data_IF_997123229902
#
_entry.id   IF_997123229902
#
_cell.length_a   1.000
_cell.length_b   1.000
_cell.length_c   1.000
_cell.angle_alpha   90.00
_cell.angle_beta   90.00
_cell.angle_gamma   90.00
#
_symmetry.space_group_name_H-M   'P 1'
#
loop_
_entity.id
_entity.type
_entity.pdbx_description
1 polymer ?
#
# COMPACT_ATOMS: atom_id res chain seq x y z
N UNK A 1 -37.44 -9.88 16.76
CA UNK A 1 -38.47 -11.14 15.79
C UNK A 1 -37.95 -11.95 15.40
N UNK A 2 -38.07 -13.35 15.33
CA UNK A 2 -37.40 -14.00 14.01
C UNK A 2 -38.04 -13.38 12.50
N UNK A 3 -36.87 -13.08 11.51
CA UNK A 3 -37.15 -12.96 10.36
C UNK A 3 -36.58 -10.88 10.23
N UNK A 4 -36.47 -10.44 11.40
CA UNK A 4 -36.09 -9.22 10.95
C UNK A 4 -34.49 -9.35 10.17
N UNK A 5 -34.45 -8.09 9.53
CA UNK A 5 -33.22 -7.90 8.82
C UNK A 5 -32.92 -6.17 8.95
N UNK A 6 -31.41 -6.21 8.47
CA UNK A 6 -30.83 -4.55 8.54
C UNK A 6 -30.18 -4.28 7.25
N UNK A 7 -29.87 -3.14 6.36
CA UNK A 7 -29.57 -3.32 6.27
C UNK A 7 -27.81 -2.57 6.57
N UNK A 8 -27.70 -2.43 7.68
CA UNK A 8 -26.68 -1.91 8.34
C UNK A 8 -25.85 -2.69 9.12
N UNK A 9 -26.15 -4.01 9.26
CA UNK A 9 -25.45 -5.34 9.84
C UNK A 9 -25.73 -6.33 9.68
N UNK A 10 -25.58 -7.66 10.14
CA UNK A 10 -26.22 -8.77 10.48
C UNK A 10 -26.94 -9.04 11.52
N UNK A 11 -28.31 -9.51 11.79
CA UNK A 11 -28.99 -10.04 12.83
C UNK A 11 -28.02 -11.72 13.45
N UNK A 12 -27.64 -11.47 14.32
CA UNK A 12 -26.76 -12.82 14.73
C UNK A 12 -27.53 -13.27 15.53
N UNK A 13 -28.52 -13.12 16.69
CA UNK A 13 -29.67 -13.34 17.27
C UNK A 13 -31.18 -12.78 17.29
N UNK A 14 -32.11 -13.23 17.77
CA UNK A 14 -33.34 -12.08 18.07
C UNK A 14 -33.03 -11.37 18.96
N UNK A 15 -33.22 -9.80 18.49
CA UNK A 15 -32.21 -8.95 19.37
C UNK A 15 -31.44 -8.61 19.56
N UNK A 16 -30.49 -9.12 18.56
CA UNK A 16 -28.96 -9.00 18.48
C UNK A 16 -28.41 -8.66 17.27
N UNK A 17 -28.26 -7.47 16.66
CA UNK A 17 -27.46 -6.92 15.31
C UNK A 17 -25.83 -7.16 15.53
N UNK A 18 -25.17 -7.27 14.92
CA UNK A 18 -23.67 -7.00 14.47
C UNK A 18 -23.98 -6.19 13.50
N UNK A 19 -23.19 -4.47 13.63
CA UNK A 19 -23.27 -3.24 12.18
C UNK A 19 -21.67 -3.82 11.69
N UNK A 20 -22.19 -3.43 10.69
CA UNK A 20 -21.07 -3.24 9.67
C UNK A 20 -19.98 -2.18 10.33
N UNK A 21 -18.63 -2.95 10.23
CA UNK A 21 -17.50 -1.69 10.48
C UNK A 21 -16.44 -1.92 10.08
N UNK A 22 -15.14 -1.41 9.72
CA UNK A 22 -13.61 -1.45 8.76
C UNK A 22 -12.99 -1.87 9.94
N UNK A 23 -11.86 -2.88 10.01
CA UNK A 23 -11.06 -3.07 10.81
C UNK A 23 -9.50 -2.32 9.85
N UNK A 24 -9.06 -0.92 10.20
CA UNK A 24 -7.80 0.12 9.40
C UNK A 24 -6.80 -0.30 10.10
N UNK A 25 -5.37 -0.79 9.74
CA UNK A 25 -4.66 -0.91 10.51
C UNK A 25 -2.96 -0.12 9.79
N UNK A 26 -2.58 0.62 10.42
CA UNK A 26 -1.13 1.73 10.02
C UNK A 26 -0.10 0.68 10.70
N UNK A 27 0.97 0.17 9.77
CA UNK A 27 1.93 -0.55 10.31
C UNK A 27 3.34 0.59 9.94
N UNK A 28 3.93 1.12 11.19
CA UNK A 28 5.07 1.72 11.01
C UNK A 28 6.54 0.98 11.19
N UNK A 29 7.38 0.79 10.16
CA UNK A 29 8.39 0.74 10.01
C UNK A 29 9.66 1.36 9.96
N UNK A 30 10.49 1.00 10.77
CA UNK A 30 11.73 1.64 11.33
C UNK A 30 12.78 1.29 9.93
N UNK A 31 13.52 1.08 9.08
CA UNK A 31 14.55 0.28 8.57
C UNK A 31 15.77 0.13 9.06
N UNK A 32 16.39 -0.73 9.49
CA UNK A 32 17.86 -0.60 9.44
C UNK A 32 18.80 -1.97 8.53
N UNK A 33 18.22 -1.69 7.12
CA UNK A 33 18.60 -2.68 6.63
C UNK A 33 20.76 -2.59 5.88
N UNK A 34 21.20 -3.17 6.12
CA UNK A 34 22.96 -3.20 5.68
C UNK A 34 23.59 -2.60 7.63
N UNK A 35 22.57 -1.95 8.38
CA UNK A 35 23.04 -1.66 9.83
C UNK A 35 22.38 -0.42 10.05
N UNK A 36 22.70 -0.06 11.60
CA UNK A 36 21.89 1.06 12.03
C UNK A 36 22.57 2.19 11.67
N UNK A 37 21.45 3.18 11.16
CA UNK A 37 22.55 4.77 10.89
C UNK A 37 23.39 4.62 9.03
N UNK A 38 23.08 3.52 8.20
CA UNK A 38 23.46 3.05 6.99
C UNK A 38 23.00 3.96 6.23
N UNK A 39 21.66 4.77 6.07
CA UNK A 39 20.78 5.37 5.73
C UNK A 39 19.92 4.41 4.84
N UNK A 40 18.48 4.25 4.71
CA UNK A 40 17.79 3.55 3.79
C UNK A 40 17.04 4.02 2.93
N UNK A 41 16.74 3.76 1.69
CA UNK A 41 16.04 4.53 0.61
C UNK A 41 15.11 3.67 0.38
N UNK A 42 13.36 4.34 0.21
CA UNK A 42 12.17 3.99 -0.30
C UNK A 42 12.40 3.86 -1.41
N UNK A 43 11.80 3.01 -2.31
CA UNK A 43 11.84 3.10 -3.77
C UNK A 43 10.76 2.14 -4.35
N UNK A 44 9.61 2.34 -5.42
CA UNK A 44 8.63 1.87 -5.96
C UNK A 44 8.77 1.26 -6.93
N UNK A 45 8.38 0.02 -7.16
CA UNK A 45 8.72 -0.85 -8.48
C UNK A 45 7.40 -1.44 -9.07
N UNK A 46 6.83 -0.64 -10.23
CA UNK A 46 6.22 -0.81 -11.05
C UNK A 46 6.07 -1.74 -12.15
N UNK A 47 5.18 -3.04 -12.58
CA UNK A 47 5.55 -4.01 -13.53
C UNK A 47 4.88 -3.30 -14.84
N UNK A 48 5.51 -2.85 -15.75
CA UNK A 48 5.21 -2.29 -17.00
C UNK A 48 5.59 -2.84 -18.45
N UNK A 49 4.26 -2.87 -19.20
CA UNK A 49 4.80 -3.38 -20.75
C UNK A 49 5.62 -2.94 -21.22
N UNK A 50 6.43 -3.35 -21.75
CA UNK A 50 7.59 -2.71 -22.95
C UNK A 50 6.89 -2.13 -24.47
N UNK A 51 7.21 -1.23 -24.71
CA UNK A 51 6.71 -0.35 -26.65
C UNK A 51 6.29 -1.67 -27.07
N UNK A 52 5.59 -1.60 -27.81
CA UNK A 52 4.73 -2.26 -28.59
C UNK A 52 4.43 -1.17 -29.68
N UNK A 53 4.54 -1.81 -31.04
CA UNK A 53 3.54 -0.98 -31.94
C UNK A 53 3.21 -2.74 -33.45
N UNK A 54 2.53 -3.24 -33.10
CA UNK A 54 2.19 -4.07 -34.70
C UNK A 54 2.72 -3.35 -36.41
N UNK A 55 2.71 -2.35 -36.13
CA UNK A 55 3.14 -2.00 -37.45
C UNK A 55 4.32 -1.63 -38.02
N UNK A 56 5.17 -1.58 -36.89
CA UNK A 56 6.78 -1.38 -36.64
C UNK A 56 7.26 -2.09 -34.91
N UNK A 57 7.44 -3.28 -35.60
CA UNK A 57 7.81 -3.64 -33.91
C UNK A 57 9.36 -3.79 -33.17
N UNK A 58 9.73 -3.17 -32.10
CA UNK A 58 10.83 -3.08 -31.87
C UNK A 58 11.41 -4.27 -31.97
N UNK A 59 12.93 -3.74 -31.75
CA UNK A 59 13.73 -4.76 -32.38
C UNK A 59 13.64 -5.74 -30.56
N UNK A 60 13.77 -5.55 -29.79
CA UNK A 60 13.87 -6.08 -28.18
C UNK A 60 12.70 -6.47 -27.41
N UNK A 61 11.30 -6.27 -28.09
CA UNK A 61 10.33 -6.82 -28.06
C UNK A 61 9.51 -6.71 -29.94
N UNK A 62 9.85 -7.91 -30.09
CA UNK A 62 9.11 -8.13 -31.41
C UNK A 62 7.68 -8.64 -31.82
N UNK A 63 7.93 -9.42 -30.34
CA UNK A 63 6.16 -10.29 -30.46
C UNK A 63 5.35 -9.16 -29.53
N UNK A 64 6.16 -8.58 -28.63
CA UNK A 64 4.53 -7.53 -27.80
C UNK A 64 4.49 -8.41 -27.05
N UNK A 65 5.57 -9.40 -26.13
CA UNK A 65 4.79 -10.07 -24.89
C UNK A 65 5.61 -9.24 -23.77
N UNK A 66 6.70 -8.41 -23.64
CA UNK A 66 7.87 -8.33 -23.03
C UNK A 66 7.17 -6.99 -22.17
N UNK A 67 7.86 -7.14 -21.01
CA UNK A 67 7.75 -6.48 -19.94
C UNK A 67 8.68 -6.33 -19.09
N UNK A 68 8.73 -4.69 -18.11
CA UNK A 68 10.09 -4.17 -17.11
C UNK A 68 9.84 -4.16 -16.01
N UNK A 69 10.31 -3.52 -15.82
CA UNK A 69 10.01 -3.00 -14.02
C UNK A 69 10.59 -1.54 -13.85
N UNK A 70 10.06 -0.47 -14.07
CA UNK A 70 9.73 0.57 -13.76
C UNK A 70 10.07 1.10 -12.14
N UNK A 71 11.11 2.06 -11.98
CA UNK A 71 11.87 2.06 -10.65
C UNK A 71 11.40 3.34 -10.31
N UNK A 72 11.08 3.76 -9.02
CA UNK A 72 10.72 5.33 -8.76
C UNK A 72 11.49 5.24 -7.16
N UNK A 73 12.71 6.06 -6.97
CA UNK A 73 13.10 6.49 -5.52
C UNK A 73 12.20 7.54 -4.89
N UNK A 74 11.95 7.27 -4.09
CA UNK A 74 10.60 8.37 -3.32
C UNK A 74 11.51 9.03 -2.16
N UNK A 75 12.02 10.50 -2.46
CA UNK A 75 12.92 11.51 -1.99
C UNK A 75 12.01 12.38 -1.10
N UNK A 76 10.98 12.27 -1.15
CA UNK A 76 9.55 12.87 -0.21
C UNK A 76 8.84 12.04 0.09
N UNK A 77 8.51 12.54 1.55
CA UNK A 77 7.41 11.99 1.97
C UNK A 77 5.94 12.17 1.35
N UNK A 78 5.57 11.51 1.37
CA UNK A 78 4.31 11.09 0.84
C UNK A 78 3.31 9.45 0.42
N UNK A 79 2.57 9.11 -0.33
CA UNK A 79 1.55 8.22 0.16
C UNK A 79 1.58 7.30 -1.77
N UNK A 80 1.17 6.17 -1.73
CA UNK A 80 1.05 5.52 -2.99
C UNK A 80 -0.15 4.32 -2.75
N UNK A 81 -1.14 4.23 -3.56
CA UNK A 81 -2.04 3.09 -3.65
C UNK A 81 -0.89 2.31 -4.29
N UNK A 82 -1.70 0.59 -3.83
CA UNK A 82 -1.50 -0.48 -4.13
C UNK A 82 -1.48 -1.03 -5.45
N UNK A 83 -2.07 -0.14 -6.71
CA UNK A 83 -2.10 -0.15 -7.68
C UNK A 83 -1.84 -1.78 -8.40
N UNK A 84 -3.06 -2.53 -7.38
CA UNK A 84 -2.79 -4.46 -8.61
C UNK A 84 -2.53 -4.04 -9.80
N UNK A 85 -3.05 -3.61 -10.94
CA UNK A 85 -2.82 -3.99 -12.03
C UNK A 85 -1.68 -3.71 -12.54
N UNK A 86 -0.34 -2.87 -11.79
CA UNK A 86 1.01 -2.93 -12.12
C UNK A 86 1.84 -3.49 -11.00
N UNK A 87 1.17 -4.44 -10.55
CA UNK A 87 1.84 -5.15 -9.17
C UNK A 87 2.90 -4.28 -8.58
N UNK A 88 2.32 -3.22 -8.02
CA UNK A 88 2.92 -2.34 -7.60
C UNK A 88 3.93 -3.04 -5.88
N UNK A 89 4.91 -2.40 -6.22
CA UNK A 89 5.95 -3.02 -4.74
C UNK A 89 6.32 -1.73 -4.05
N UNK A 90 6.67 -2.03 -3.04
CA UNK A 90 7.58 -0.71 -2.46
C UNK A 90 8.92 -1.38 -2.03
N UNK A 91 10.11 -1.56 -1.70
CA UNK A 91 11.30 -1.63 -1.45
C UNK A 91 11.83 -0.40 -0.38
N UNK A 92 12.17 -1.28 0.45
CA UNK A 92 13.47 -0.35 1.46
C UNK A 92 14.79 -0.83 1.23
N UNK A 93 15.63 -0.30 0.52
CA UNK A 93 17.43 -0.73 0.01
C UNK A 93 17.87 0.21 0.48
N UNK A 94 19.14 -0.78 1.03
CA UNK A 94 20.57 -0.04 1.36
C UNK A 94 21.47 0.11 0.24
N UNK A 95 21.75 1.60 -0.72
CA UNK A 95 22.50 1.66 -1.64
C UNK A 95 23.71 1.56 -1.36
N UNK A 96 24.13 1.89 -0.09
CA UNK A 96 25.69 1.13 0.53
C UNK A 96 26.01 -0.39 0.07
N UNK A 97 25.13 -0.99 0.07
CA UNK A 97 25.39 -2.66 0.12
C UNK A 97 24.90 -2.88 -1.12
N UNK A 98 25.86 -3.39 -2.18
CA UNK A 98 25.21 -4.40 -2.70
C UNK A 98 25.78 -5.95 -3.07
N UNK A 99 24.21 -6.53 -3.58
CA UNK A 99 24.50 -7.81 -3.38
C UNK A 99 25.48 -8.20 -4.59
N UNK A 100 26.66 -9.05 -4.59
CA UNK A 100 27.04 -9.29 -5.27
C UNK A 100 26.82 -10.28 -6.59
N UNK A 101 25.55 -10.69 -6.31
CA UNK A 101 24.72 -11.79 -7.48
C UNK A 101 24.04 -11.08 -8.11
N UNK A 102 23.78 -10.18 -8.36
CA UNK A 102 22.24 -9.42 -8.25
C UNK A 102 22.88 -7.97 -9.21
N UNK A 103 24.09 -7.51 -8.61
CA UNK A 103 24.49 -6.60 -9.02
C UNK A 103 23.49 -4.92 -8.35
N UNK A 104 22.80 -5.44 -7.39
CA UNK A 104 21.46 -4.68 -6.78
C UNK A 104 21.72 -4.14 -5.22
N UNK A 105 21.28 -2.90 -5.11
CA UNK A 105 21.18 -2.46 -3.39
C UNK A 105 20.41 -3.64 -2.64
N UNK A 106 21.09 -4.29 -1.51
CA UNK A 106 20.52 -5.38 -0.87
C UNK A 106 19.18 -4.26 -0.16
N UNK A 107 17.79 -5.29 0.16
CA UNK A 107 16.60 -4.59 0.71
C UNK A 107 15.45 -5.85 0.97
N UNK A 108 14.46 -5.27 1.67
CA UNK A 108 13.12 -6.04 1.77
C UNK A 108 12.42 -5.45 1.29
N UNK A 109 10.97 -6.20 0.17
CA UNK A 109 10.14 -5.49 -0.57
C UNK A 109 8.73 -5.83 0.41
N UNK A 110 8.00 -4.61 0.66
CA UNK A 110 6.56 -4.72 1.05
C UNK A 110 5.69 -4.95 -0.22
N UNK A 111 5.02 -5.53 -0.11
CA UNK A 111 4.01 -6.24 -1.69
C UNK A 111 2.60 -5.84 -0.35
N UNK A 112 2.07 -4.73 -1.18
CA UNK A 112 0.75 -4.53 -0.53
C UNK A 112 -0.50 -5.48 -1.01
N UNK A 113 -1.25 -5.75 -0.22
CA UNK A 113 -2.67 -6.54 -0.87
C UNK A 113 -3.45 -6.06 -0.47
N UNK A 114 -4.35 -5.82 -2.05
CA UNK A 114 -5.34 -4.64 -2.26
C UNK A 114 -6.48 -4.96 -1.37
N UNK A 115 -6.68 -4.08 -0.52
CA UNK A 115 -8.45 -4.02 0.50
C UNK A 115 -9.07 -2.74 0.56
N UNK A 116 -10.32 -2.59 0.99
CA UNK A 116 -10.94 -1.31 0.36
C UNK A 116 -10.43 -0.16 1.24
N UNK A 117 -10.25 1.00 0.50
CA UNK A 117 -9.74 2.31 1.40
C UNK A 117 -11.86 2.53 2.84
N UNK A 118 -11.43 3.33 3.73
CA UNK A 118 -11.96 4.09 4.03
C UNK A 118 -13.01 4.28 3.43
N UNK A 119 -14.42 3.53 4.14
CA UNK A 119 -15.86 4.40 3.45
C UNK A 119 -16.10 5.51 3.59
N UNK A 120 -15.75 5.59 5.35
CA UNK A 120 -16.66 6.97 6.28
C UNK A 120 -16.17 8.28 5.13
N UNK A 121 -17.33 8.81 4.96
CA UNK A 121 -17.84 10.45 4.46
C UNK A 121 -16.45 10.74 4.64
N UNK A 122 -15.60 12.17 3.41
CA UNK A 122 -14.73 13.14 3.88
C UNK A 122 -15.06 13.58 5.19
N UNK A 123 -16.44 14.09 4.94
CA UNK A 123 -16.52 15.49 6.28
C UNK A 123 -17.20 14.76 7.49
N UNK A 124 -17.08 13.45 7.70
CA UNK A 124 -17.26 12.57 9.45
C UNK A 124 -16.33 12.79 10.09
N UNK A 125 -15.88 12.58 11.33
CA UNK A 125 -15.24 12.77 12.41
C UNK A 125 -14.05 11.48 12.19
N UNK A 126 -15.02 10.42 11.61
CA UNK A 126 -13.82 9.13 11.65
C UNK A 126 -13.09 9.57 10.01
N UNK A 127 -13.49 10.38 8.94
CA UNK A 127 -12.50 10.44 8.35
C UNK A 127 -11.55 11.53 8.77
N UNK A 128 -11.68 12.65 9.89
CA UNK A 128 -10.77 13.53 10.03
C UNK A 128 -9.93 13.45 10.73
N UNK A 129 -10.07 12.05 11.49
CA UNK A 129 -9.08 11.26 12.83
C UNK A 129 -7.90 10.55 12.20
N UNK A 130 -8.60 9.89 10.76
CA UNK A 130 -7.77 8.94 10.27
C UNK A 130 -7.96 8.55 8.52
N UNK A 131 -7.06 10.29 8.41
CA UNK A 131 -7.35 10.38 6.98
C UNK A 131 -5.95 9.49 6.06
N UNK A 132 -5.29 9.29 6.98
CA UNK A 132 -4.59 8.48 6.21
C UNK A 132 -4.90 7.09 5.42
N UNK A 133 -6.03 6.94 6.32
CA UNK A 133 -6.75 5.33 5.46
C UNK A 133 -7.43 5.90 3.86
N UNK A 134 -7.84 6.93 3.48
CA UNK A 134 -9.21 7.74 3.01
C UNK A 134 -9.00 8.06 1.65
N UNK A 135 -7.85 8.60 1.26
CA UNK A 135 -7.40 9.55 -0.11
C UNK A 135 -7.45 8.51 -1.21
N UNK A 136 -7.59 9.49 -2.33
CA UNK A 136 -8.32 9.02 -3.64
C UNK A 136 -7.58 8.13 -4.57
N UNK A 137 -8.50 7.31 -4.88
CA UNK A 137 -8.08 6.17 -5.67
C UNK A 137 -7.52 4.86 -5.26
N UNK A 138 -7.73 3.54 -5.80
CA UNK A 138 -8.52 2.37 -5.19
C UNK A 138 -7.37 1.66 -4.57
N UNK A 139 -7.73 0.93 -3.30
CA UNK A 139 -7.48 -0.14 -3.10
C UNK A 139 -6.17 -0.29 -2.35
N UNK A 140 -5.61 -0.31 -1.24
CA UNK A 140 -4.53 -0.32 0.16
C UNK A 140 -3.65 1.21 -0.52
N UNK A 141 -3.52 1.49 0.87
CA UNK A 141 -2.28 2.42 1.03
C UNK A 141 -0.93 2.37 1.66
N UNK A 142 0.03 3.08 1.01
CA UNK A 142 1.18 3.09 1.71
C UNK A 142 1.79 4.34 1.77
N UNK A 143 1.95 4.50 3.67
CA UNK A 143 2.38 6.07 3.39
C UNK A 143 3.72 6.22 3.61
N UNK A 144 4.42 6.71 3.32
CA UNK A 144 6.37 7.32 3.32
C UNK A 144 6.45 8.55 4.10
N UNK A 145 6.42 7.96 5.07
CA UNK A 145 6.56 9.28 6.00
C UNK A 145 7.66 9.12 7.10
N UNK A 146 8.88 10.49 7.75
CA UNK A 146 9.09 10.46 8.59
C UNK A 146 8.71 10.17 9.98
N UNK A 147 7.56 10.84 10.23
CA UNK A 147 6.97 10.48 11.99
C UNK A 147 5.62 10.26 11.52
N UNK A 148 4.92 9.68 12.82
CA UNK A 148 3.59 8.54 12.62
C UNK A 148 2.36 9.05 12.03
N UNK A 149 1.74 7.76 12.23
CA UNK A 149 0.31 8.37 11.17
C UNK A 149 -0.91 8.84 12.23
N UNK A 150 -0.54 9.36 12.98
CA UNK A 150 -2.12 10.08 13.35
C UNK A 150 -1.33 10.99 14.86
N UNK A 151 -0.88 11.72 14.47
CA UNK A 151 -0.63 13.33 15.67
C UNK A 151 -0.85 13.00 17.23
N UNK A 152 0.19 12.20 17.36
CA UNK A 152 1.09 11.96 18.83
C UNK A 152 0.15 11.32 19.95
N UNK A 153 -1.49 11.16 19.88
CA UNK A 153 -2.13 10.75 20.73
C UNK A 153 -3.21 9.88 21.07
N UNK A 154 -3.56 9.36 19.73
CA UNK A 154 -4.54 8.40 19.66
C UNK A 154 -4.74 6.89 18.44
N UNK A 155 -4.36 6.10 19.39
CA UNK A 155 -4.47 4.75 18.92
C UNK A 155 -5.79 4.00 19.52
N UNK A 156 -6.65 3.67 18.92
CA UNK A 156 -7.53 3.17 19.70
C UNK A 156 -7.37 1.85 18.42
N UNK A 157 -6.85 0.68 18.93
CA UNK A 157 -7.33 -0.67 17.91
C UNK A 157 -8.07 -1.41 19.16
N UNK A 158 -9.17 -1.51 18.33
CA UNK A 158 -9.80 -3.27 19.56
C UNK A 158 -9.97 -4.02 18.55
N UNK A 159 -8.82 -5.34 19.30
CA UNK A 159 -8.87 -6.33 18.56
C UNK A 159 -10.32 -7.19 18.62
N UNK A 160 -11.36 -7.83 17.45
CA UNK A 160 -11.97 -9.19 17.74
C UNK A 160 -11.49 -9.88 16.32
#
# INVERSE_FOLDING_TARGET
>A
MPGETSPYGTVVNPGVLAPFHQHLFSIRIDPAIGGLGEGNTVMQEDSVPMEYDPTSPPKNNPYGVGYTVKKETIETSGWADAAPEKNRIFKVINPGHINPISGRPIGYKLVPVPSQLMISHPKSVGYARAELYALLSSVTRMIIADICCSANHHIVSITE
#
